data_IF_831050372780
#
_entry.id   IF_831050372780
#
_cell.length_a   1.000
_cell.length_b   1.000
_cell.length_c   1.000
_cell.angle_alpha   90.00
_cell.angle_beta   90.00
_cell.angle_gamma   90.00
#
_symmetry.space_group_name_H-M   'P 1'
#
loop_
_entity.id
_entity.type
_entity.pdbx_description
1 polymer ?
#
# COMPACT_ATOMS: atom_id res chain seq x y z
N UNK A 1 9.13 -39.60 -29.84
CA UNK A 1 8.89 -38.18 -28.84
C UNK A 1 8.98 -38.62 -27.45
N UNK A 2 10.61 -37.47 -26.84
CA UNK A 2 10.86 -37.65 -25.24
C UNK A 2 9.69 -36.69 -24.84
N UNK A 3 8.71 -37.23 -23.57
CA UNK A 3 8.21 -36.50 -23.27
C UNK A 3 8.75 -35.74 -21.45
N UNK A 4 8.88 -34.87 -21.67
CA UNK A 4 10.08 -34.26 -20.43
C UNK A 4 9.35 -33.86 -19.77
N UNK A 5 9.44 -35.00 -18.42
CA UNK A 5 8.33 -34.94 -17.00
C UNK A 5 8.36 -34.06 -16.09
N UNK A 6 7.66 -33.02 -16.52
CA UNK A 6 7.92 -31.65 -15.77
C UNK A 6 7.51 -32.52 -14.16
N UNK A 7 8.43 -31.89 -13.08
CA UNK A 7 8.58 -32.11 -11.76
C UNK A 7 7.36 -31.45 -11.42
N UNK A 8 5.94 -32.34 -11.48
CA UNK A 8 4.98 -31.18 -10.82
C UNK A 8 5.36 -31.13 -8.83
N UNK A 9 5.66 -29.27 -8.51
CA UNK A 9 5.95 -29.56 -7.57
C UNK A 9 4.20 -29.11 -6.57
N UNK A 10 3.22 -29.80 -6.97
CA UNK A 10 2.02 -29.96 -7.01
C UNK A 10 1.70 -30.94 -5.59
N UNK A 11 2.07 -30.08 -4.49
CA UNK A 11 2.46 -30.86 -3.24
C UNK A 11 3.27 -30.21 -2.25
N UNK A 12 4.33 -29.63 -2.23
CA UNK A 12 5.17 -28.64 -1.75
C UNK A 12 4.70 -28.43 -0.89
N UNK A 13 4.57 -28.50 0.62
CA UNK A 13 4.07 -27.68 1.79
C UNK A 13 5.23 -26.79 2.19
N UNK A 14 4.96 -25.55 2.36
CA UNK A 14 5.56 -24.33 2.89
C UNK A 14 5.67 -24.46 4.34
N UNK A 15 7.11 -24.47 4.64
CA UNK A 15 6.91 -24.20 6.12
C UNK A 15 6.46 -22.79 6.69
N UNK A 16 6.02 -22.63 8.11
CA UNK A 16 5.43 -21.25 8.42
C UNK A 16 6.75 -19.90 7.98
N UNK A 17 8.12 -20.53 8.77
CA UNK A 17 9.24 -19.77 8.05
C UNK A 17 9.33 -19.23 6.55
N UNK A 18 9.30 -20.41 6.01
CA UNK A 18 9.15 -19.72 4.04
C UNK A 18 7.99 -18.88 4.18
N UNK A 19 6.86 -19.20 4.58
CA UNK A 19 5.59 -18.52 4.00
C UNK A 19 6.20 -16.88 4.50
N UNK A 20 6.73 -16.68 5.75
CA UNK A 20 6.98 -14.93 6.46
C UNK A 20 7.80 -15.11 5.58
N UNK A 21 8.78 -15.35 5.51
CA UNK A 21 10.06 -14.88 4.25
C UNK A 21 9.05 -14.36 2.74
N UNK A 22 8.76 -14.94 2.53
CA UNK A 22 7.97 -14.71 1.26
C UNK A 22 7.04 -13.29 1.47
N UNK A 23 6.67 -13.20 2.26
CA UNK A 23 5.62 -11.80 2.65
C UNK A 23 6.61 -10.94 3.12
N UNK A 24 7.37 -11.35 4.39
CA UNK A 24 8.32 -9.74 4.04
C UNK A 24 9.01 -9.48 2.96
N UNK A 25 9.63 -10.14 2.10
CA UNK A 25 10.06 -10.40 0.69
C UNK A 25 9.04 -9.12 0.36
N UNK A 26 7.62 -9.67 -0.07
CA UNK A 26 6.84 -8.93 -0.68
C UNK A 26 6.28 -7.14 0.19
N UNK A 27 6.46 -7.36 1.42
CA UNK A 27 5.87 -5.67 1.93
C UNK A 27 7.13 -4.68 1.93
N UNK A 28 8.40 -5.38 1.72
CA UNK A 28 10.08 -4.82 1.54
C UNK A 28 9.50 -4.25 0.26
N UNK A 29 9.29 -5.35 -0.87
CA UNK A 29 9.27 -4.52 -2.23
C UNK A 29 7.94 -3.58 -2.60
N UNK A 30 6.92 -3.67 -1.85
CA UNK A 30 5.93 -2.93 -1.68
C UNK A 30 6.17 -1.86 -1.10
N UNK A 31 6.38 -1.28 -0.06
CA UNK A 31 7.31 -0.52 0.75
C UNK A 31 8.31 0.62 -0.27
N UNK A 32 9.35 0.13 -1.69
CA UNK A 32 10.11 0.35 -2.08
C UNK A 32 9.60 1.14 -3.06
N UNK A 33 9.28 -0.18 -3.95
CA UNK A 33 8.70 0.32 -5.23
C UNK A 33 7.11 0.05 -5.77
N UNK A 34 6.60 0.34 -4.48
CA UNK A 34 4.82 0.38 -4.33
C UNK A 34 4.17 -0.90 -5.00
N UNK A 35 3.27 -1.07 -6.32
CA UNK A 35 2.46 -2.23 -6.25
C UNK A 35 3.19 -3.44 -7.29
N UNK A 36 3.67 -4.91 -7.16
CA UNK A 36 4.56 -4.73 -6.93
C UNK A 36 5.38 -6.80 -7.02
N UNK A 37 5.43 -6.44 -5.30
CA UNK A 37 5.79 -7.43 -4.86
C UNK A 37 5.60 -9.01 -4.79
N UNK A 38 4.37 -8.82 -5.46
CA UNK A 38 3.70 -10.23 -5.63
C UNK A 38 4.59 -10.89 -6.97
N UNK A 39 4.70 -10.05 -7.93
CA UNK A 39 5.10 -10.64 -9.23
C UNK A 39 6.73 -11.02 -8.72
N UNK A 40 7.99 -9.49 -8.20
CA UNK A 40 9.02 -10.04 -7.42
C UNK A 40 9.25 -11.32 -6.67
N UNK A 41 8.81 -11.62 -6.17
CA UNK A 41 8.36 -12.93 -4.96
C UNK A 41 7.83 -14.22 -5.63
N UNK A 42 6.69 -13.60 -6.92
CA UNK A 42 6.75 -14.86 -7.63
C UNK A 42 8.33 -15.65 -8.18
N UNK A 43 8.91 -14.29 -8.80
CA UNK A 43 10.27 -15.10 -9.78
C UNK A 43 11.05 -15.33 -8.82
N UNK A 44 11.65 -15.15 -7.79
CA UNK A 44 12.54 -15.31 -6.40
C UNK A 44 12.29 -16.49 -5.93
N UNK A 45 11.20 -16.58 -5.69
CA UNK A 45 10.73 -18.26 -5.02
C UNK A 45 10.56 -19.23 -5.79
N UNK A 46 10.09 -18.89 -7.21
CA UNK A 46 9.19 -19.77 -8.06
C UNK A 46 7.91 -20.39 -7.46
N UNK A 47 7.30 -19.57 -6.53
CA UNK A 47 5.88 -19.35 -6.19
C UNK A 47 4.85 -18.90 -6.91
N UNK A 48 3.46 -19.72 -7.08
CA UNK A 48 2.50 -19.54 -8.24
C UNK A 48 1.97 -17.43 -6.99
N UNK A 49 2.00 -16.75 -7.93
CA UNK A 49 1.29 -15.41 -7.29
C UNK A 49 0.40 -15.73 -6.36
N UNK A 50 -0.91 -16.60 -6.89
CA UNK A 50 -1.87 -16.97 -6.26
C UNK A 50 -1.66 -17.50 -5.34
N UNK A 51 -0.62 -18.20 -4.91
CA UNK A 51 -0.22 -18.64 -3.61
C UNK A 51 0.48 -17.99 -2.12
N UNK A 52 0.97 -16.65 -3.30
CA UNK A 52 1.69 -15.48 -2.18
C UNK A 52 0.44 -14.78 -1.61
N UNK A 53 -0.29 -14.28 -2.90
CA UNK A 53 -1.80 -13.48 -2.47
C UNK A 53 -2.46 -13.82 -1.25
N UNK A 54 -2.78 -15.60 -1.47
CA UNK A 54 -3.40 -16.67 0.03
C UNK A 54 -2.89 -16.43 1.46
N UNK A 55 -1.41 -16.16 1.13
CA UNK A 55 -0.64 -16.13 2.32
C UNK A 55 -0.53 -14.40 2.95
N UNK A 56 0.14 -13.68 1.90
CA UNK A 56 -0.40 -11.88 2.12
C UNK A 56 -1.82 -11.29 3.06
N UNK A 57 -3.22 -12.16 2.26
CA UNK A 57 -4.52 -11.63 3.02
C UNK A 57 -4.41 -12.54 4.24
N UNK A 58 -3.87 -14.05 4.69
CA UNK A 58 -4.16 -14.74 5.62
C UNK A 58 -3.06 -13.75 7.11
N UNK A 59 -1.92 -13.08 6.62
CA UNK A 59 -0.84 -12.21 7.67
C UNK A 59 -1.75 -11.26 7.47
N UNK A 60 -2.72 -10.47 6.99
CA UNK A 60 -3.40 -9.27 6.86
C UNK A 60 -4.92 -9.58 7.84
N UNK A 61 -5.13 -11.13 8.07
CA UNK A 61 -5.98 -11.47 8.68
C UNK A 61 -6.58 -11.66 9.73
N UNK A 62 -6.51 -10.99 10.88
CA UNK A 62 -6.87 -11.64 12.21
C UNK A 62 -8.69 -11.51 11.63
N UNK A 63 -9.23 -12.98 12.69
CA UNK A 63 -9.66 -14.01 12.24
C UNK A 63 -11.35 -13.31 12.92
N UNK A 64 -11.51 -12.30 11.46
CA UNK A 64 -13.43 -11.96 12.05
C UNK A 64 -13.85 -12.07 10.38
N UNK A 65 -15.21 -12.42 10.80
CA UNK A 65 -15.41 -12.96 8.95
C UNK A 65 -15.64 -11.87 7.98
N UNK A 66 -15.90 -12.33 6.92
CA UNK A 66 -16.84 -12.37 5.21
C UNK A 66 -16.60 -10.55 5.27
N UNK A 67 -15.81 -10.22 5.20
CA UNK A 67 -15.91 -8.63 4.56
C UNK A 67 -14.96 -8.36 3.06
N UNK A 68 -15.56 -7.84 1.95
CA UNK A 68 -14.57 -7.87 0.99
C UNK A 68 -13.97 -6.60 1.07
N UNK A 69 -13.11 -6.38 1.31
CA UNK A 69 -12.05 -4.91 1.59
C UNK A 69 -11.40 -4.59 0.55
N UNK A 70 -12.50 -3.56 -0.15
CA UNK A 70 -11.89 -2.97 -1.25
C UNK A 70 -10.94 -2.06 -1.01
N UNK A 71 -9.90 -2.37 -1.81
CA UNK A 71 -8.69 -1.35 -1.66
C UNK A 71 -8.36 -0.26 -2.01
N UNK A 72 -9.94 0.41 -2.44
CA UNK A 72 -10.91 1.34 -2.18
C UNK A 72 -10.84 2.12 -1.12
N UNK A 73 -11.22 1.18 -0.10
CA UNK A 73 -11.91 1.45 1.09
C UNK A 73 -10.25 2.91 1.51
N UNK A 74 -8.94 2.58 1.74
CA UNK A 74 -7.64 3.37 1.99
C UNK A 74 -7.56 4.67 0.95
N UNK A 75 -7.69 4.21 -0.28
CA UNK A 75 -7.51 4.92 -1.40
C UNK A 75 -8.53 6.94 -1.71
N UNK A 76 -10.21 5.86 -0.73
CA UNK A 76 -10.70 7.36 -0.93
C UNK A 76 -10.89 8.21 0.17
N UNK A 77 -10.41 7.08 1.34
CA UNK A 77 -10.08 7.86 2.73
C UNK A 77 -9.01 9.19 2.83
N UNK A 78 -7.64 8.38 1.67
CA UNK A 78 -6.66 9.48 1.69
C UNK A 78 -6.89 10.51 0.29
N UNK A 79 -7.92 10.16 -0.61
CA UNK A 79 -8.14 10.87 -0.89
C UNK A 79 -9.24 12.62 -0.55
N UNK A 80 -10.35 11.78 0.28
CA UNK A 80 -11.09 12.49 1.00
C UNK A 80 -10.05 13.44 1.96
N UNK A 81 -8.92 12.92 2.72
CA UNK A 81 -7.96 13.95 3.33
C UNK A 81 -7.36 14.45 2.43
N UNK A 82 -7.38 15.16 1.36
CA UNK A 82 -6.34 15.40 0.42
C UNK A 82 -7.41 16.49 0.15
N UNK A 83 -8.60 16.66 -0.46
CA UNK A 83 -9.59 17.72 -0.58
C UNK A 83 -9.79 18.33 0.62
N UNK A 84 -9.69 17.68 1.99
CA UNK A 84 -9.98 18.49 2.91
C UNK A 84 -8.52 19.37 3.68
N UNK A 85 -7.36 18.97 3.51
CA UNK A 85 -6.59 19.80 3.45
C UNK A 85 -6.57 20.92 2.46
N UNK A 86 -6.68 20.72 1.25
CA UNK A 86 -6.54 21.69 0.05
C UNK A 86 -7.63 22.54 0.37
N UNK A 87 -8.80 22.84 0.69
CA UNK A 87 -10.00 23.61 1.26
C UNK A 87 -9.43 24.38 2.89
N UNK A 88 -8.50 23.75 3.50
CA UNK A 88 -7.85 24.27 4.51
C UNK A 88 -6.92 25.01 4.21
N UNK A 89 -5.90 24.72 2.90
CA UNK A 89 -4.72 25.64 2.69
C UNK A 89 -5.23 27.16 2.49
N UNK A 90 -6.23 26.66 1.22
CA UNK A 90 -6.74 27.83 0.49
C UNK A 90 -7.43 28.83 1.70
N UNK A 91 -8.04 28.16 2.73
CA UNK A 91 -8.72 29.83 3.94
C UNK A 91 -7.71 30.18 4.76
N UNK A 92 -6.53 29.49 5.16
CA UNK A 92 -5.25 29.81 5.55
C UNK A 92 -4.27 31.10 5.20
N UNK A 93 -4.54 30.86 3.39
CA UNK A 93 -3.74 31.43 2.40
C UNK A 93 -4.57 33.10 2.54
N UNK A 94 -6.02 33.13 2.50
CA UNK A 94 -6.58 34.02 2.79
C UNK A 94 -6.31 34.60 4.24
N UNK A 95 -6.34 34.37 5.50
CA UNK A 95 -6.13 35.15 6.52
C UNK A 95 -4.55 35.15 6.66
N UNK A 96 -3.77 34.40 5.89
CA UNK A 96 -2.37 35.45 5.77
C UNK A 96 -2.31 36.55 4.79
N UNK A 97 -3.27 36.68 4.15
CA UNK A 97 -3.11 37.88 3.15
C UNK A 97 -3.59 38.83 3.72
N UNK A 98 -4.63 38.64 4.51
CA UNK A 98 -5.36 39.70 5.34
C UNK A 98 -4.65 40.04 6.82
N UNK A 99 -3.61 39.26 7.26
CA UNK A 99 -3.00 39.46 8.21
C UNK A 99 -1.38 40.65 7.68
N UNK A 100 -1.20 39.73 6.73
CA UNK A 100 -0.05 40.48 6.19
C UNK A 100 -0.45 42.20 5.41
N UNK A 101 -2.04 42.32 4.73
CA UNK A 101 -2.68 43.46 4.66
C UNK A 101 -2.34 44.60 6.10
N UNK A 102 -2.77 43.97 6.90
CA UNK A 102 -3.03 44.33 8.41
C UNK A 102 -1.27 45.17 8.53
N UNK A 103 -0.30 44.03 8.56
CA UNK A 103 0.98 44.18 9.38
C UNK A 103 1.64 45.75 7.96
N UNK A 104 0.96 45.39 7.05
CA UNK A 104 2.01 46.71 6.01
C UNK A 104 0.99 47.88 6.17
N UNK A 105 -0.51 47.75 6.99
CA UNK A 105 -0.69 49.05 7.02
C UNK A 105 -0.36 49.78 8.62
N UNK A 106 -0.08 48.76 9.51
CA UNK A 106 0.83 49.13 10.80
C UNK A 106 2.13 49.83 10.45
N UNK A 107 2.81 49.04 9.46
CA UNK A 107 4.33 49.72 8.76
C UNK A 107 4.05 50.53 8.29
N UNK A 108 3.32 51.18 7.33
CA UNK A 108 2.90 52.20 6.91
C UNK A 108 2.85 53.18 7.53
N UNK A 109 2.17 53.19 8.93
CA UNK A 109 1.83 54.14 9.86
C UNK A 109 2.60 54.20 11.26
N UNK A 110 4.34 53.20 10.75
CA UNK A 110 5.24 53.78 11.91
C UNK A 110 6.12 54.82 10.60
#
# INVERSE_FOLDING_TARGET
MSTKTAKNNKGKRYTDAEKQEVVDYVNEINSSKGRGGQSAASKKFKISPLTISGWLKKSDSVPTGKSTASVGGSITKKLAKLQDLHGEIARKEKELEKLRAQFEALKGSL
#
